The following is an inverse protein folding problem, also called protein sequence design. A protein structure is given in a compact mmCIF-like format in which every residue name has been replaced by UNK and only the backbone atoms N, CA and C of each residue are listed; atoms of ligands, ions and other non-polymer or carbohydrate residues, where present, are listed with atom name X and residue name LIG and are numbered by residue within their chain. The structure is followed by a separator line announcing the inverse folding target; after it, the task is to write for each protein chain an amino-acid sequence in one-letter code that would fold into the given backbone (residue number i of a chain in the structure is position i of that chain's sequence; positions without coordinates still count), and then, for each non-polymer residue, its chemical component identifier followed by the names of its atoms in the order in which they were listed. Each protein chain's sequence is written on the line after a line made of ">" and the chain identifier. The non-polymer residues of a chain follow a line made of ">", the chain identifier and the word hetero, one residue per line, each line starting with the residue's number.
data_IF_244036626459
#
_entry.id   IF_244036626459
#
_cell.length_a   1.000
_cell.length_b   1.000
_cell.length_c   1.000
_cell.angle_alpha   90.00
_cell.angle_beta   90.00
_cell.angle_gamma   90.00
#
_symmetry.space_group_name_H-M   'P 1'
#
loop_
_entity.id
_entity.type
_entity.pdbx_description
1 polymer ?
#
# COMPACT_ATOMS: atom_id res chain seq x y z
N UNK A 1 -60.73 47.72 6.29
CA UNK A 1 -61.16 47.06 4.52
C UNK A 1 -60.64 45.86 5.00
N UNK A 2 -61.83 44.74 5.54
CA UNK A 2 -63.12 44.59 5.05
C UNK A 2 -63.64 44.90 3.46
N UNK A 3 -64.17 43.87 2.74
CA UNK A 3 -64.91 42.64 2.92
C UNK A 3 -64.98 42.10 1.68
N UNK A 4 -65.27 40.71 1.64
CA UNK A 4 -65.79 39.71 2.25
C UNK A 4 -65.94 38.26 1.74
N UNK A 5 -66.22 36.83 2.72
CA UNK A 5 -67.26 35.79 2.09
C UNK A 5 -66.23 34.30 1.90
N UNK A 6 -66.83 33.74 2.17
CA UNK A 6 -67.65 32.98 3.13
C UNK A 6 -68.03 31.43 2.73
N UNK A 7 -68.36 30.62 3.76
CA UNK A 7 -69.26 28.87 3.38
C UNK A 7 -68.29 27.80 4.09
N UNK A 8 -68.80 28.51 5.56
CA UNK A 8 -70.08 27.64 5.76
C UNK A 8 -70.91 26.53 5.44
N UNK A 9 -71.23 25.37 6.28
CA UNK A 9 -71.59 24.75 7.80
C UNK A 9 -71.74 24.10 7.91
N UNK A 10 -71.68 23.41 9.40
CA UNK A 10 -72.37 22.29 9.70
C UNK A 10 -72.15 20.72 9.74
N UNK A 11 -73.30 19.80 10.41
CA UNK A 11 -73.54 20.05 12.03
C UNK A 11 -73.35 18.50 12.93
N UNK A 12 -72.97 18.76 14.14
CA UNK A 12 -73.16 17.51 15.16
C UNK A 12 -72.19 16.60 15.54
N UNK A 13 -72.17 16.35 16.78
CA UNK A 13 -72.42 17.01 18.47
C UNK A 13 -72.35 15.44 19.30
N UNK A 14 -72.54 15.86 20.58
CA UNK A 14 -72.47 14.90 21.74
C UNK A 14 -71.23 14.53 22.15
N UNK A 15 -70.91 15.67 23.26
CA UNK A 15 -70.94 15.25 24.44
C UNK A 15 -70.24 14.54 25.38
N UNK A 16 -69.47 14.24 26.57
CA UNK A 16 -69.00 13.42 27.44
C UNK A 16 -67.70 13.90 28.30
N UNK A 17 -68.04 14.18 29.53
CA UNK A 17 -67.13 15.21 31.05
C UNK A 17 -66.14 13.86 31.15
N UNK A 18 -64.80 14.33 32.07
CA UNK A 18 -64.26 13.80 32.73
C UNK A 18 -62.85 13.59 32.81
N UNK A 19 -62.61 14.84 34.41
CA UNK A 19 -61.24 15.41 34.93
C UNK A 19 -60.94 14.49 35.54
N UNK A 20 -59.69 13.60 35.43
CA UNK A 20 -58.51 13.55 36.53
C UNK A 20 -56.86 13.31 36.24
N UNK A 21 -55.79 13.19 36.71
CA UNK A 21 -54.58 12.78 37.11
C UNK A 21 -54.03 12.58 36.21
N UNK A 22 -52.92 12.77 35.46
CA UNK A 22 -51.71 13.24 35.37
C UNK A 22 -50.68 11.52 36.03
N UNK A 23 -49.87 11.34 35.39
CA UNK A 23 -48.54 10.44 36.01
C UNK A 23 -48.86 8.45 35.56
N UNK A 24 -48.52 8.21 34.19
CA UNK A 24 -48.02 6.71 33.74
C UNK A 24 -48.10 7.00 32.03
N UNK A 25 -47.09 7.51 31.20
CA UNK A 25 -46.86 7.32 30.11
C UNK A 25 -45.45 8.19 29.36
N UNK A 26 -44.03 8.47 30.48
CA UNK A 26 -42.75 9.12 30.00
C UNK A 26 -41.71 7.85 30.63
N UNK A 27 -42.00 6.77 29.99
CA UNK A 27 -40.56 5.36 30.20
C UNK A 27 -40.67 4.38 29.08
N UNK A 28 -41.84 4.28 28.13
CA UNK A 28 -41.18 3.95 27.00
C UNK A 28 -40.58 4.48 25.61
N UNK A 29 -40.31 5.54 25.94
CA UNK A 29 -40.48 6.04 23.82
C UNK A 29 -39.14 6.68 24.35
N UNK A 30 -37.87 6.56 25.00
CA UNK A 30 -36.48 7.21 24.97
C UNK A 30 -35.29 6.32 25.29
N UNK A 31 -35.91 5.05 25.69
CA UNK A 31 -34.96 3.75 25.25
C UNK A 31 -34.39 3.41 24.01
N UNK A 32 -35.06 3.52 22.71
CA UNK A 32 -34.75 3.61 21.45
C UNK A 32 -34.44 4.34 20.92
N UNK A 33 -33.79 5.83 21.73
CA UNK A 33 -33.32 7.03 20.93
C UNK A 33 -31.70 7.11 21.84
N UNK A 34 -31.23 6.53 23.04
CA UNK A 34 -30.22 6.34 23.06
C UNK A 34 -29.23 5.31 22.04
N UNK A 35 -29.95 4.71 21.58
CA UNK A 35 -29.03 3.53 20.52
C UNK A 35 -28.94 3.62 19.44
N UNK A 36 -29.23 5.01 18.84
CA UNK A 36 -28.30 5.61 17.30
C UNK A 36 -27.39 6.73 17.55
N UNK A 37 -27.11 6.76 19.04
CA UNK A 37 -26.18 7.71 19.18
C UNK A 37 -24.98 7.38 19.66
N UNK A 38 -24.75 6.21 19.63
CA UNK A 38 -23.84 5.47 20.32
C UNK A 38 -23.28 4.55 19.11
N UNK A 39 -23.71 4.41 18.07
CA UNK A 39 -23.61 3.99 16.63
C UNK A 39 -22.26 4.16 15.86
N UNK A 40 -22.05 5.51 15.94
CA UNK A 40 -20.79 5.83 14.95
C UNK A 40 -19.62 5.90 15.67
N UNK A 41 -19.85 6.26 17.36
CA UNK A 41 -18.20 5.84 17.89
C UNK A 41 -18.06 4.39 17.88
N UNK A 42 -19.09 3.25 17.97
CA UNK A 42 -18.43 1.84 17.80
C UNK A 42 -17.64 1.89 16.54
N UNK A 43 -18.30 2.81 15.39
CA UNK A 43 -18.00 1.45 14.20
C UNK A 43 -16.30 2.23 13.97
N UNK A 44 -16.56 3.95 14.15
CA UNK A 44 -14.51 4.18 13.97
C UNK A 44 -13.91 3.28 14.64
N UNK A 45 -14.17 3.05 15.83
CA UNK A 45 -13.03 2.36 16.98
C UNK A 45 -12.66 0.86 16.90
N UNK A 46 -13.48 0.11 15.94
CA UNK A 46 -13.22 -0.87 15.15
C UNK A 46 -12.84 -0.85 14.11
N UNK A 47 -13.14 0.15 12.72
CA UNK A 47 -12.17 1.25 11.74
C UNK A 47 -10.70 0.36 12.15
N UNK A 48 -10.58 1.52 13.20
CA UNK A 48 -9.07 1.46 13.73
C UNK A 48 -8.25 0.54 13.99
N UNK A 49 -9.17 -0.75 14.53
CA UNK A 49 -8.36 -2.10 14.65
C UNK A 49 -8.18 -2.51 13.06
N UNK A 50 -8.85 -2.76 12.13
CA UNK A 50 -8.89 -3.36 11.20
C UNK A 50 -7.25 -2.94 10.35
N UNK A 51 -7.59 -1.50 10.67
CA UNK A 51 -6.34 -0.30 10.04
C UNK A 51 -4.87 -0.96 10.67
N UNK A 52 -5.20 -1.10 12.44
CA UNK A 52 -4.04 -1.92 12.80
C UNK A 52 -3.01 -2.93 12.72
N UNK A 53 -4.15 -3.96 11.84
CA UNK A 53 -3.73 -5.12 11.85
C UNK A 53 -3.03 -5.26 10.50
N UNK A 54 -3.73 -4.63 9.64
CA UNK A 54 -3.15 -3.83 8.22
C UNK A 54 -1.81 -2.90 8.52
N UNK A 55 -1.67 -2.58 9.14
CA UNK A 55 -0.23 -1.59 9.25
C UNK A 55 0.63 -2.41 9.93
N UNK A 56 0.20 -3.50 10.85
CA UNK A 56 1.17 -4.60 11.33
C UNK A 56 1.85 -5.56 10.54
N UNK A 57 0.87 -6.12 9.21
CA UNK A 57 0.66 -6.93 8.20
C UNK A 57 1.80 -5.79 7.22
N UNK A 58 2.04 -4.67 7.40
CA UNK A 58 2.99 -4.13 6.24
C UNK A 58 4.21 -4.07 6.58
N UNK A 59 4.10 -3.76 7.82
CA UNK A 59 5.97 -4.27 8.39
C UNK A 59 6.19 -5.35 8.26
N UNK A 60 5.60 -6.17 8.82
CA UNK A 60 6.20 -7.81 8.95
C UNK A 60 6.73 -7.70 7.35
N UNK A 61 5.26 -7.42 6.33
CA UNK A 61 6.09 -7.55 4.97
C UNK A 61 7.23 -7.07 4.51
N UNK A 62 7.53 -5.27 4.99
CA UNK A 62 8.38 -5.16 4.63
C UNK A 62 10.19 -5.55 4.84
N UNK A 63 9.95 -6.37 5.95
CA UNK A 63 11.09 -7.13 6.30
C UNK A 63 11.30 -7.89 6.14
N UNK A 64 10.02 -8.75 5.47
CA UNK A 64 10.43 -10.49 4.51
C UNK A 64 10.85 -9.99 3.28
N UNK A 65 10.36 -9.03 2.83
CA UNK A 65 10.60 -8.67 1.30
C UNK A 65 12.40 -8.24 1.41
N UNK A 66 12.42 -7.55 2.16
CA UNK A 66 13.81 -7.26 1.93
C UNK A 66 14.91 -8.35 2.43
N UNK A 67 14.78 -9.00 3.24
CA UNK A 67 15.13 -10.03 3.93
C UNK A 67 15.24 -11.00 2.47
N UNK A 68 14.31 -11.29 1.56
CA UNK A 68 14.51 -12.24 0.54
C UNK A 68 14.86 -11.66 -0.38
N UNK A 69 15.41 -10.00 -0.73
CA UNK A 69 16.33 -9.38 -1.50
C UNK A 69 17.70 -9.20 -1.00
N UNK A 70 18.08 -9.70 0.59
CA UNK A 70 19.35 -9.88 0.90
C UNK A 70 19.99 -11.31 0.77
N UNK A 71 18.84 -12.15 0.80
CA UNK A 71 19.41 -13.76 0.37
C UNK A 71 19.54 -13.79 -1.07
N UNK A 72 18.67 -13.23 -1.90
CA UNK A 72 18.77 -12.82 -3.52
C UNK A 72 20.37 -12.46 -3.76
N UNK A 73 20.68 -11.27 -3.00
CA UNK A 73 22.01 -10.83 -3.39
C UNK A 73 23.45 -12.24 -2.98
N UNK A 74 23.15 -12.64 -1.54
CA UNK A 74 24.17 -13.65 -1.44
C UNK A 74 23.71 -14.43 -2.59
N UNK A 75 22.90 -15.06 -3.21
CA UNK A 75 22.74 -16.35 -4.33
C UNK A 75 23.93 -15.88 -5.24
N UNK A 76 23.88 -14.14 -5.61
CA UNK A 76 24.77 -14.17 -6.97
C UNK A 76 25.96 -13.48 -6.16
N UNK A 77 26.13 -13.38 -5.11
CA UNK A 77 27.68 -13.46 -4.26
C UNK A 77 28.16 -14.93 -4.41
N UNK A 78 27.33 -15.42 -4.81
CA UNK A 78 27.63 -17.34 -4.46
C UNK A 78 28.07 -17.51 -6.10
N UNK A 79 27.57 -16.92 -7.08
CA UNK A 79 27.89 -16.84 -8.21
C UNK A 79 29.36 -16.77 -9.02
N UNK A 80 29.80 -15.31 -8.19
CA UNK A 80 30.81 -14.51 -8.25
C UNK A 80 32.35 -15.13 -7.90
N UNK A 81 31.99 -16.61 -7.21
CA UNK A 81 33.23 -17.14 -5.98
C UNK A 81 33.96 -18.18 -6.72
N UNK A 82 35.23 -18.46 -6.21
CA UNK A 82 36.23 -19.23 -6.85
C UNK A 82 35.99 -20.89 -6.74
N UNK A 83 35.87 -20.91 -5.37
CA UNK A 83 35.87 -21.78 -4.89
C UNK A 83 34.56 -22.52 -4.12
N UNK A 84 34.57 -23.98 -4.22
CA UNK A 84 32.82 -24.55 -3.59
C UNK A 84 32.87 -24.28 -2.05
N UNK A 85 34.24 -24.13 -1.01
CA UNK A 85 33.90 -23.54 -0.28
C UNK A 85 33.46 -22.16 0.48
N UNK A 86 33.45 -21.14 -0.51
CA UNK A 86 33.11 -19.88 -0.57
C UNK A 86 31.75 -19.55 -1.12
N UNK A 87 31.36 -20.62 -2.13
CA UNK A 87 30.08 -21.11 -2.80
C UNK A 87 29.33 -21.14 -1.78
N UNK A 88 29.37 -21.83 -0.62
CA UNK A 88 28.71 -22.62 0.05
C UNK A 88 28.44 -22.09 1.73
N UNK A 89 29.80 -20.97 2.02
CA UNK A 89 29.43 -20.22 2.69
C UNK A 89 28.24 -19.01 2.31
N UNK A 90 28.29 -18.72 1.06
CA UNK A 90 27.43 -17.49 0.66
C UNK A 90 26.07 -18.26 0.03
N UNK A 91 25.66 -19.69 0.11
CA UNK A 91 24.82 -20.31 0.01
C UNK A 91 24.20 -20.10 1.32
N UNK A 92 24.97 -20.70 2.35
CA UNK A 92 24.65 -20.30 3.85
C UNK A 92 23.99 -19.51 4.19
N UNK A 93 24.62 -18.08 3.94
CA UNK A 93 24.07 -16.83 4.76
C UNK A 93 22.99 -16.36 3.62
N UNK A 94 22.86 -17.12 2.31
CA UNK A 94 21.59 -16.90 2.11
C UNK A 94 20.01 -17.79 2.17
N UNK A 95 20.71 -18.69 2.58
CA UNK A 95 19.92 -19.74 3.49
C UNK A 95 19.13 -19.37 4.85
N UNK A 96 20.06 -18.50 5.64
CA UNK A 96 19.36 -17.55 6.78
C UNK A 96 18.46 -16.60 6.58
N UNK A 97 18.90 -15.75 5.56
CA UNK A 97 17.87 -14.52 5.11
C UNK A 97 16.95 -14.99 4.57
N UNK A 98 16.75 -16.17 3.60
CA UNK A 98 15.48 -16.98 3.33
C UNK A 98 14.36 -17.16 4.37
N UNK A 99 15.53 -18.03 5.88
CA UNK A 99 14.21 -18.61 6.96
C UNK A 99 14.04 -17.22 7.62
N UNK A 100 14.64 -16.34 7.83
CA UNK A 100 14.35 -14.58 8.33
C UNK A 100 13.32 -14.82 7.62
N UNK A 101 13.33 -14.71 6.16
CA UNK A 101 11.84 -14.06 5.05
C UNK A 101 11.15 -14.63 5.45
N UNK A 102 10.92 -16.28 5.67
CA UNK A 102 9.65 -16.65 5.67
C UNK A 102 9.11 -17.10 7.07
N UNK A 103 9.65 -16.60 7.84
CA UNK A 103 9.06 -16.11 9.34
C UNK A 103 8.54 -14.31 9.32
N UNK A 104 9.15 -14.05 8.77
CA UNK A 104 8.67 -12.26 8.69
C UNK A 104 7.36 -12.84 7.56
N UNK A 105 7.06 -13.51 6.61
CA UNK A 105 6.35 -13.14 5.86
C UNK A 105 4.77 -14.45 6.12
N UNK A 106 5.38 -15.41 7.16
CA UNK A 106 4.28 -16.36 8.33
C UNK A 106 3.57 -14.86 9.52
N UNK A 107 4.64 -13.86 9.73
CA UNK A 107 3.87 -13.28 10.55
C UNK A 107 3.03 -12.25 10.05
N UNK A 108 2.99 -11.66 8.71
CA UNK A 108 2.02 -10.52 7.71
C UNK A 108 1.33 -11.84 7.40
N UNK A 109 1.09 -12.82 6.93
CA UNK A 109 -0.08 -13.85 7.13
C UNK A 109 -0.73 -13.99 8.29
N UNK A 110 -0.27 -13.99 9.13
CA UNK A 110 -1.16 -14.33 10.80
C UNK A 110 -1.64 -12.58 10.52
N UNK A 111 -1.33 -11.71 10.78
CA UNK A 111 -2.19 -10.31 10.71
C UNK A 111 -2.84 -9.90 9.71
N UNK A 112 -2.93 -10.67 8.19
CA UNK A 112 -3.86 -10.63 7.37
C UNK A 112 -5.53 -11.32 7.92
N UNK A 113 -5.33 -12.61 8.78
CA UNK A 113 -6.33 -12.92 8.84
C UNK A 113 -6.82 -12.60 9.96
N UNK A 114 -6.02 -12.14 11.41
CA UNK A 114 -6.52 -10.96 11.92
C UNK A 114 -7.17 -9.84 11.21
N UNK A 115 -6.74 -9.17 10.44
CA UNK A 115 -7.29 -8.09 9.34
C UNK A 115 -8.88 -8.60 8.93
N UNK A 116 -8.83 -9.69 8.75
CA UNK A 116 -10.29 -10.39 7.98
C UNK A 116 -11.07 -10.83 8.59
N UNK A 117 -10.92 -10.88 9.97
CA UNK A 117 -11.46 -11.59 10.80
C UNK A 117 -11.89 -10.28 11.65
N UNK A 118 -11.35 -9.44 11.32
CA UNK A 118 -11.76 -8.17 12.05
C UNK A 118 -13.13 -7.28 11.19
N UNK A 119 -12.35 -7.02 9.73
CA UNK A 119 -13.26 -6.41 8.49
C UNK A 119 -14.88 -7.09 8.73
N UNK A 120 -14.79 -8.53 9.07
CA UNK A 120 -16.18 -9.37 8.96
C UNK A 120 -16.46 -8.94 10.08
N UNK A 121 -16.06 -8.67 11.22
CA UNK A 121 -16.53 -8.09 12.40
C UNK A 121 -17.44 -6.92 12.62
N UNK A 122 -17.63 -6.40 11.27
CA UNK A 122 -17.62 -4.61 11.14
C UNK A 122 -19.03 -4.60 9.92
N UNK A 123 -18.91 -5.91 9.24
CA UNK A 123 -19.72 -6.22 8.37
C UNK A 123 -19.17 -5.20 6.90
N UNK A 124 -18.15 -5.88 7.29
CA UNK A 124 -17.11 -4.85 5.80
C UNK A 124 -17.02 -5.75 4.60
N UNK A 125 -17.20 -6.77 4.36
CA UNK A 125 -17.25 -7.46 2.97
C UNK A 125 -16.38 -7.34 2.10
N UNK A 126 -16.52 -6.05 1.70
CA UNK A 126 -14.82 -5.44 0.63
C UNK A 126 -13.83 -5.43 1.09
N UNK A 127 -13.59 -5.45 2.24
CA UNK A 127 -12.44 -5.50 3.22
C UNK A 127 -11.85 -6.89 3.96
N UNK A 128 -12.92 -7.66 3.76
CA UNK A 128 -12.78 -8.98 4.71
C UNK A 128 -12.18 -9.74 3.28
N UNK A 129 -12.65 -9.65 1.80
CA UNK A 129 -12.45 -10.16 0.57
C UNK A 129 -10.81 -9.94 0.12
N UNK A 130 -10.36 -8.69 0.44
CA UNK A 130 -8.85 -8.10 0.19
C UNK A 130 -8.17 -8.57 0.94
N UNK A 131 -8.57 -8.76 2.91
CA UNK A 131 -7.57 -9.15 3.66
C UNK A 131 -7.32 -10.95 3.56
N UNK A 132 -8.32 -11.51 2.89
CA UNK A 132 -8.17 -13.07 2.45
C UNK A 132 -7.44 -13.07 1.42
N UNK A 133 -7.24 -12.68 0.27
CA UNK A 133 -6.76 -12.52 -0.84
C UNK A 133 -5.64 -12.06 -0.28
N UNK A 134 -4.87 -11.45 0.38
CA UNK A 134 -3.59 -10.94 1.09
C UNK A 134 -2.90 -11.86 1.53
N UNK A 135 -3.81 -12.71 2.28
CA UNK A 135 -3.67 -14.37 3.49
C UNK A 135 -2.53 -15.11 2.31
N UNK A 136 -3.67 -15.40 1.59
CA UNK A 136 -3.08 -16.75 0.55
C UNK A 136 -2.29 -16.06 -0.10
N UNK A 137 -1.73 -14.62 -0.34
CA UNK A 137 -0.52 -14.34 -1.49
C UNK A 137 0.39 -14.30 -0.24
N UNK A 138 0.45 -14.28 1.01
CA UNK A 138 1.29 -14.24 2.19
C UNK A 138 1.86 -15.77 2.27
N UNK A 139 0.75 -16.74 2.55
CA UNK A 139 0.62 -17.81 2.46
C UNK A 139 1.55 -18.65 1.48
N UNK A 140 1.39 -17.96 0.11
CA UNK A 140 2.13 -19.04 -0.89
C UNK A 140 3.57 -18.03 -1.56
N UNK A 141 4.15 -16.83 -0.63
CA UNK A 141 4.95 -16.43 -0.50
C UNK A 141 5.77 -17.02 0.63
N UNK A 142 5.59 -17.54 1.22
CA UNK A 142 5.77 -18.49 3.09
C UNK A 142 6.07 -19.77 2.36
N UNK A 143 5.44 -20.35 1.17
CA UNK A 143 5.84 -21.54 0.71
C UNK A 143 7.01 -21.55 -0.33
N UNK A 144 6.90 -20.35 -0.99
CA UNK A 144 8.24 -20.22 -1.92
C UNK A 144 9.42 -20.34 -1.32
N UNK A 145 9.82 -19.23 -0.54
CA UNK A 145 10.44 -19.17 0.63
C UNK A 145 11.39 -20.62 1.40
N UNK A 146 10.30 -21.41 1.76
CA UNK A 146 10.37 -22.53 2.00
C UNK A 146 11.16 -23.71 0.87
N UNK A 147 10.56 -23.47 -0.58
CA UNK A 147 11.63 -23.98 -1.43
C UNK A 147 12.93 -23.84 -1.64
N UNK A 148 13.05 -22.48 -1.78
CA UNK A 148 14.32 -21.87 -1.81
C UNK A 148 15.32 -22.41 -0.70
N UNK A 149 14.91 -22.26 0.55
CA UNK A 149 15.42 -22.61 1.89
C UNK A 149 16.15 -23.96 1.36
N UNK A 150 15.33 -24.78 0.94
CA UNK A 150 15.54 -26.88 0.56
C UNK A 150 16.37 -26.24 -0.31
N UNK A 151 16.70 -25.53 -1.07
CA UNK A 151 17.68 -25.83 -2.64
C UNK A 151 19.01 -25.01 -1.90
N UNK A 152 19.21 -24.17 -1.21
CA UNK A 152 20.23 -23.61 -0.84
C UNK A 152 20.62 -24.31 0.87
N UNK A 153 20.34 -25.06 1.26
CA UNK A 153 20.52 -26.22 2.20
C UNK A 153 20.97 -27.50 1.78
N UNK A 154 20.53 -27.75 0.44
CA UNK A 154 21.37 -28.85 -0.44
C UNK A 154 22.78 -28.02 -1.19
N UNK A 155 22.72 -26.73 -1.31
CA UNK A 155 23.88 -26.33 -2.14
C UNK A 155 24.90 -26.19 -0.93
N UNK A 156 24.71 -25.67 0.46
CA UNK A 156 25.32 -25.64 1.10
C UNK A 156 26.30 -26.71 1.77
N UNK A 157 26.09 -28.41 0.96
CA UNK A 157 26.59 -29.10 1.21
C UNK A 157 27.23 -29.58 -0.36
N UNK A 158 27.11 -29.35 -1.59
CA UNK A 158 27.00 -30.23 -2.32
C UNK A 158 28.68 -29.61 -2.66
N UNK A 159 29.62 -30.55 -3.50
CA UNK A 159 31.06 -30.84 -3.80
C UNK A 159 31.25 -30.25 -4.78
N UNK A 160 29.14 -31.14 -6.03
CA UNK A 160 30.12 -31.04 -7.84
C UNK A 160 29.44 -29.55 -7.79
N UNK A 161 30.32 -28.61 -8.99
CA UNK A 161 29.93 -27.51 -9.53
C UNK A 161 28.68 -27.26 -10.26
N UNK A 162 28.32 -28.48 -11.35
CA UNK A 162 27.06 -28.66 -11.94
C UNK A 162 26.01 -28.67 -10.78
N UNK A 163 25.66 -29.52 -10.14
CA UNK A 163 24.68 -29.56 -9.01
C UNK A 163 24.65 -28.57 -8.49
N UNK A 164 25.99 -27.66 -7.97
CA UNK A 164 25.96 -26.64 -6.90
C UNK A 164 25.13 -24.86 -8.20
N UNK A 165 25.73 -25.52 -9.18
CA UNK A 165 24.57 -24.36 -9.92
C UNK A 165 23.69 -24.37 -10.17
N UNK A 166 22.58 -25.64 -9.92
CA UNK A 166 21.52 -25.70 -10.63
C UNK A 166 20.98 -25.07 -9.06
N UNK A 167 21.09 -25.86 -7.97
CA UNK A 167 20.57 -25.88 -6.82
C UNK A 167 20.63 -23.85 -6.44
N UNK A 168 21.34 -23.98 -6.72
CA UNK A 168 21.59 -22.24 -6.26
C UNK A 168 20.70 -20.96 -7.77
N UNK A 169 20.54 -21.58 -8.87
CA UNK A 169 19.12 -21.20 -9.33
C UNK A 169 17.92 -21.26 -9.42
N UNK A 170 17.54 -22.67 -9.00
CA UNK A 170 16.65 -22.96 -8.39
C UNK A 170 16.01 -22.12 -7.24
N UNK A 171 16.99 -22.23 -6.28
CA UNK A 171 16.66 -21.29 -5.09
C UNK A 171 16.63 -19.77 -5.31
N UNK A 172 16.98 -18.99 -6.51
CA UNK A 172 17.14 -17.93 -6.76
C UNK A 172 15.87 -17.82 -7.67
N UNK A 173 15.30 -18.52 -8.10
CA UNK A 173 13.81 -18.68 -9.10
C UNK A 173 12.86 -18.44 -7.49
N UNK A 174 12.75 -19.43 -6.96
CA UNK A 174 11.73 -19.89 -5.68
C UNK A 174 11.51 -17.56 -4.92
N UNK A 175 13.36 -17.76 -4.83
CA UNK A 175 13.28 -16.30 -3.52
C UNK A 175 12.71 -14.84 -5.11
N UNK A 176 12.51 -15.02 -6.10
CA UNK A 176 12.06 -13.99 -7.37
C UNK A 176 10.25 -14.44 -7.33
N UNK A 177 10.22 -15.86 -7.00
CA UNK A 177 8.96 -15.91 -6.97
C UNK A 177 7.98 -15.40 -5.68
N UNK A 178 8.81 -15.52 -4.66
CA UNK A 178 8.29 -14.98 -3.25
C UNK A 178 8.16 -13.57 -3.44
N UNK A 179 8.96 -12.78 -3.99
CA UNK A 179 9.20 -11.15 -3.92
C UNK A 179 7.60 -10.96 -5.23
N UNK A 180 7.24 -11.45 -5.85
CA UNK A 180 6.15 -11.14 -6.52
C UNK A 180 5.28 -12.09 -5.94
N UNK A 181 4.66 -12.87 -5.25
CA UNK A 181 4.46 -12.84 -4.05
C UNK A 181 3.60 -11.85 -2.83
N UNK A 182 4.53 -11.37 -2.53
CA UNK A 182 5.35 -10.30 -1.16
C UNK A 182 4.38 -9.23 -1.72
N UNK A 183 4.46 -8.75 -3.20
CA UNK A 183 3.82 -7.40 -4.36
C UNK A 183 2.79 -7.99 -4.07
N UNK A 184 1.83 -8.96 -4.47
CA UNK A 184 0.93 -9.64 -4.94
C UNK A 184 -0.28 -9.26 -3.91
N UNK A 185 0.03 -9.57 -2.52
CA UNK A 185 0.04 -9.23 -0.76
C UNK A 185 -0.79 -8.16 -0.38
N UNK A 186 0.60 -7.57 -1.15
CA UNK A 186 0.73 -5.60 -0.51
C UNK A 186 -0.50 -4.71 -1.78
N UNK A 187 -0.29 -5.69 -2.53
CA UNK A 187 -1.35 -4.39 -3.82
C UNK A 187 -2.91 -5.00 -3.34
N UNK A 188 -2.94 -6.28 -2.31
CA UNK A 188 -4.31 -6.43 -2.21
C UNK A 188 -4.44 -6.18 -0.47
N UNK A 189 -3.66 -5.61 0.30
CA UNK A 189 -3.92 -4.89 1.70
C UNK A 189 -4.15 -3.27 1.45
N UNK A 190 -3.75 -2.83 -0.10
CA UNK A 190 -3.80 -1.28 -0.50
C UNK A 190 -5.09 -1.20 -1.01
N UNK A 191 -5.65 -2.60 -1.21
CA UNK A 191 -7.11 -2.14 -1.92
C UNK A 191 -7.88 -2.61 -0.67
N UNK A 192 -7.53 -3.50 0.42
CA UNK A 192 -8.29 -2.96 1.98
C UNK A 192 -8.31 -1.71 2.56
N UNK A 193 -7.27 -1.09 2.35
CA UNK A 193 -6.98 0.16 3.33
C UNK A 193 -7.96 0.91 2.36
N UNK A 194 -8.33 1.15 0.91
CA UNK A 194 -9.15 2.08 0.08
C UNK A 194 -10.38 1.79 0.61
N UNK A 195 -11.04 0.49 0.50
CA UNK A 195 -12.63 -0.42 0.89
C UNK A 195 -12.80 0.16 2.06
N UNK A 196 -12.01 0.22 3.12
CA UNK A 196 -12.22 0.07 4.63
C UNK A 196 -13.21 2.13 5.01
N UNK A 197 -12.05 2.69 4.37
CA UNK A 197 -12.96 4.42 3.65
C UNK A 197 -14.53 4.30 3.51
N UNK A 198 -14.95 3.43 2.96
CA UNK A 198 -16.55 3.24 2.64
C UNK A 198 -16.98 1.96 3.54
N UNK A 199 -16.61 1.31 3.86
CA UNK A 199 -17.53 0.54 5.05
C UNK A 199 -17.68 1.26 6.49
N UNK A 200 -17.18 2.28 7.00
CA UNK A 200 -17.90 2.87 8.38
C UNK A 200 -18.38 3.73 8.23
N UNK A 201 -19.36 4.33 7.05
CA UNK A 201 -20.78 4.55 7.24
C UNK A 201 -20.31 6.67 6.58
N UNK A 202 -18.91 6.86 6.70
CA UNK A 202 -19.00 7.70 7.00
C UNK A 202 -17.42 8.57 6.55
N UNK A 203 -17.42 9.61 6.41
CA UNK A 203 -15.88 9.72 5.55
C UNK A 203 -14.76 9.96 7.41
N UNK A 204 -14.17 8.74 7.01
CA UNK A 204 -12.81 8.66 7.94
C UNK A 204 -12.08 9.59 6.98
N UNK A 205 -11.80 10.41 8.34
CA UNK A 205 -10.76 11.92 8.01
C UNK A 205 -9.53 10.82 7.74
N UNK A 206 -8.58 9.50 6.96
CA UNK A 206 -7.95 8.89 7.30
C UNK A 206 -6.69 9.61 8.05
N UNK A 207 -5.94 9.90 8.87
CA UNK A 207 -5.01 9.86 9.31
C UNK A 207 -4.60 8.62 9.04
N UNK A 208 -4.86 7.81 8.35
CA UNK A 208 -4.09 5.94 8.17
C UNK A 208 -2.73 6.58 7.97
N UNK A 209 -1.83 5.56 7.74
CA UNK A 209 -0.48 5.85 7.83
C UNK A 209 -0.19 5.82 6.41
N UNK A 210 -0.01 7.23 5.77
CA UNK A 210 0.32 7.02 4.26
C UNK A 210 1.43 6.66 4.39
N UNK A 211 2.25 6.33 3.56
CA UNK A 211 4.19 6.13 3.08
C UNK A 211 4.18 7.73 3.03
N UNK A 212 4.97 8.55 3.88
CA UNK A 212 5.51 9.48 3.66
C UNK A 212 6.40 9.51 2.20
N UNK A 213 5.83 10.86 1.66
CA UNK A 213 6.37 10.37 0.06
C UNK A 213 8.18 10.92 0.28
N UNK A 214 8.63 11.31 1.60
CA UNK A 214 9.95 11.12 1.76
C UNK A 214 10.43 9.40 1.81
N UNK A 215 9.61 8.43 2.86
CA UNK A 215 10.32 7.46 3.02
C UNK A 215 10.04 6.49 1.53
N UNK A 216 8.62 6.61 0.96
CA UNK A 216 8.51 6.32 -0.43
C UNK A 216 9.25 6.49 -1.53
N UNK A 217 9.88 8.01 -1.47
CA UNK A 217 11.27 8.47 -2.46
C UNK A 217 12.24 8.00 -2.05
N UNK A 218 12.77 7.06 -0.77
CA UNK A 218 13.80 7.00 -0.11
C UNK A 218 14.11 5.65 -0.58
N UNK A 219 13.05 4.38 -0.45
CA UNK A 219 12.66 3.20 -0.94
C UNK A 219 13.07 2.77 -2.32
N UNK A 220 12.64 3.96 -3.36
CA UNK A 220 12.19 3.45 -4.55
C UNK A 220 14.38 4.45 -5.31
N UNK A 221 14.58 5.04 -4.60
CA UNK A 221 16.19 5.62 -4.17
C UNK A 221 17.33 4.94 -4.21
N UNK A 222 16.94 3.81 -3.26
CA UNK A 222 17.91 2.70 -2.67
C UNK A 222 17.27 0.67 -3.55
N UNK A 223 16.31 0.88 -3.66
CA UNK A 223 16.21 -0.17 -4.63
C UNK A 223 15.74 -0.02 -6.03
N UNK A 224 15.22 0.99 -6.38
CA UNK A 224 15.46 1.55 -8.08
C UNK A 224 16.32 1.51 -8.90
N UNK A 225 16.01 0.54 -10.03
CA UNK A 225 16.88 0.77 -10.89
C UNK A 225 16.88 1.73 -11.82
N UNK A 226 18.26 2.72 -11.62
CA UNK A 226 18.54 4.07 -12.20
C UNK A 226 17.94 4.49 -13.67
N UNK A 227 16.66 4.42 -14.70
CA UNK A 227 17.13 4.72 -16.07
C UNK A 227 18.08 5.53 -16.72
N UNK A 228 17.97 6.48 -15.67
CA UNK A 228 18.96 7.65 -16.19
C UNK A 228 18.23 9.23 -15.31
N UNK A 229 19.05 10.31 -15.27
CA UNK A 229 18.43 11.47 -14.75
C UNK A 229 19.19 12.83 -16.18
N UNK A 230 18.28 13.95 -15.80
CA UNK A 230 18.78 15.37 -16.23
C UNK A 230 19.04 16.29 -15.03
N UNK A 231 20.06 16.53 -14.89
CA UNK A 231 20.90 17.71 -14.04
C UNK A 231 20.45 19.46 -14.53
N UNK A 232 20.56 19.65 -13.16
CA UNK A 232 20.11 21.85 -13.50
C UNK A 232 20.66 22.19 -14.50
N UNK A 233 22.23 22.11 -15.46
CA UNK A 233 22.85 22.58 -16.05
C UNK A 233 22.09 22.09 -17.38
N UNK A 234 21.36 20.69 -17.70
CA UNK A 234 21.13 20.23 -18.72
C UNK A 234 19.15 20.82 -18.83
N UNK A 235 18.85 20.61 -17.91
CA UNK A 235 16.76 21.16 -17.88
C UNK A 235 17.03 22.87 -18.51
N UNK A 236 18.10 23.77 -18.28
CA UNK A 236 17.59 25.31 -18.83
C UNK A 236 16.08 25.91 -17.61
N UNK A 237 15.80 25.17 -16.58
CA UNK A 237 14.21 25.74 -16.12
C UNK A 237 14.63 26.57 -14.17
N UNK A 238 14.31 27.72 -14.38
CA UNK A 238 13.73 28.78 -12.84
C UNK A 238 13.58 27.83 -11.85
N UNK A 239 13.01 27.06 -11.69
CA UNK A 239 12.06 26.13 -11.01
C UNK A 239 12.50 24.57 -11.02
N UNK A 240 12.69 23.89 -11.65
CA UNK A 240 13.49 22.29 -12.10
C UNK A 240 14.45 22.34 -11.74
N UNK A 241 15.41 21.51 -10.68
CA UNK A 241 16.72 21.85 -10.66
C UNK A 241 17.42 20.24 -10.93
N UNK A 242 16.53 18.66 -10.80
CA UNK A 242 17.27 17.54 -10.88
C UNK A 242 15.77 16.65 -11.43
N UNK A 243 16.03 15.60 -11.82
CA UNK A 243 14.62 15.06 -12.57
C UNK A 243 15.72 13.51 -12.54
N UNK A 244 15.81 12.47 -11.89
CA UNK A 244 16.04 10.94 -12.03
C UNK A 244 14.79 10.09 -11.93
N UNK A 245 14.91 9.05 -13.27
CA UNK A 245 13.81 7.98 -13.13
C UNK A 245 14.65 7.01 -12.33
N UNK A 246 13.55 5.82 -12.52
CA UNK A 246 13.40 4.51 -11.62
C UNK A 246 12.81 3.63 -11.65
N UNK A 247 13.93 2.39 -12.49
CA UNK A 247 12.90 1.19 -12.38
C UNK A 247 12.35 0.34 -11.44
N UNK A 248 11.06 0.02 -11.14
CA UNK A 248 10.83 -1.31 -10.20
C UNK A 248 9.77 -1.69 -10.10
N UNK A 249 10.27 -2.66 -10.00
CA UNK A 249 8.66 -3.82 -10.52
C UNK A 249 7.75 -3.69 -12.01
N UNK A 250 8.71 -3.03 -13.35
CA UNK A 250 8.13 -2.79 -14.53
C UNK A 250 8.10 -1.40 -14.33
N UNK A 251 7.38 -0.34 -13.41
CA UNK A 251 7.11 0.68 -13.28
C UNK A 251 7.80 1.79 -13.54
N UNK A 252 8.05 3.12 -13.55
CA UNK A 252 8.83 4.16 -13.84
C UNK A 252 8.40 4.94 -13.24
N UNK A 253 9.08 4.88 -11.90
CA UNK A 253 9.36 6.13 -11.16
C UNK A 253 10.38 7.61 -11.19
N UNK A 254 9.19 8.71 -11.42
CA UNK A 254 10.63 9.52 -11.12
C UNK A 254 10.67 10.62 -10.24
N UNK A 255 11.76 10.60 -9.81
CA UNK A 255 12.06 11.33 -8.37
C UNK A 255 12.26 13.46 -9.02
N UNK A 256 11.73 14.20 -8.51
CA UNK A 256 12.41 15.66 -9.23
C UNK A 256 12.47 16.36 -8.11
N UNK A 257 13.53 17.03 -8.52
CA UNK A 257 13.58 18.19 -7.28
C UNK A 257 13.35 19.77 -7.92
N UNK A 258 12.49 20.49 -7.27
CA UNK A 258 11.59 21.85 -7.84
C UNK A 258 11.86 22.57 -6.33
N UNK A 259 12.61 23.78 -6.92
CA UNK A 259 13.07 25.16 -5.83
C UNK A 259 11.78 25.49 -5.33
N UNK A 260 12.28 25.78 -4.12
CA UNK A 260 11.50 26.60 -3.38
C UNK A 260 10.67 27.90 -3.95
N UNK A 261 9.39 28.47 -3.87
CA UNK A 261 9.68 29.96 -4.79
C UNK A 261 10.16 31.00 -3.44
N UNK A 262 11.01 31.95 -4.23
CA UNK A 262 11.72 32.69 -3.38
C UNK A 262 13.02 32.26 -2.26
N UNK A 263 13.25 31.07 -2.54
CA UNK A 263 13.87 29.89 -1.98
C UNK A 263 14.98 29.77 -2.74
N UNK A 264 16.29 29.83 -1.86
CA UNK A 264 17.57 29.09 -2.77
C UNK A 264 17.53 27.22 -2.53
N UNK A 265 16.82 27.15 -1.78
CA UNK A 265 16.51 25.30 -1.76
C UNK A 265 15.46 24.60 -2.45
N UNK A 266 15.83 23.48 -2.36
CA UNK A 266 14.50 22.66 -3.46
C UNK A 266 14.15 22.00 -2.63
N UNK A 267 12.48 21.23 -2.70
CA UNK A 267 12.27 20.20 -1.83
C UNK A 267 12.49 19.07 -3.41
N UNK A 268 12.39 17.76 -2.58
CA UNK A 268 12.19 16.53 -3.52
C UNK A 268 10.65 15.89 -4.16
N UNK A 269 10.51 15.62 -5.04
CA UNK A 269 8.95 15.17 -5.21
C UNK A 269 9.00 13.79 -6.08
N UNK A 270 8.17 12.82 -5.40
CA UNK A 270 8.33 11.44 -6.45
C UNK A 270 6.87 11.39 -7.05
N UNK A 271 6.88 10.89 -8.61
CA UNK A 271 6.27 10.77 -9.07
C UNK A 271 5.71 8.92 -9.94
N UNK A 272 4.77 8.43 -9.72
CA UNK A 272 4.62 7.02 -9.85
C UNK A 272 3.70 6.45 -11.30
N UNK A 273 3.87 5.29 -11.65
CA UNK A 273 3.26 4.79 -12.96
C UNK A 273 3.57 5.33 -14.28
N UNK A 274 4.77 6.10 -14.17
CA UNK A 274 5.12 6.57 -15.67
C UNK A 274 5.02 5.72 -16.59
N UNK A 275 4.28 5.87 -17.93
CA UNK A 275 4.59 5.32 -18.92
C UNK A 275 5.79 5.57 -19.63
N UNK A 276 6.52 4.11 -19.87
CA UNK A 276 8.02 4.27 -20.45
C UNK A 276 7.96 5.49 -22.11
N UNK A 277 6.71 5.97 -22.94
CA UNK A 277 6.58 7.07 -23.79
C UNK A 277 7.06 8.35 -23.41
N UNK A 278 6.20 8.70 -22.01
CA UNK A 278 5.85 10.18 -21.47
C UNK A 278 7.79 10.57 -20.63
N UNK A 279 7.90 9.27 -20.46
CA UNK A 279 9.54 9.48 -19.59
C UNK A 279 10.33 9.38 -20.94
N UNK A 280 10.35 8.45 -22.25
CA UNK A 280 11.06 9.26 -23.23
C UNK A 280 11.09 10.58 -23.78
N UNK A 281 9.80 11.28 -24.05
CA UNK A 281 9.20 12.26 -24.33
C UNK A 281 9.89 13.38 -23.95
N UNK A 282 9.98 13.29 -21.83
CA UNK A 282 10.09 14.23 -21.20
C UNK A 282 11.98 14.34 -21.58
N UNK A 283 13.02 12.73 -21.29
CA UNK A 283 14.05 12.96 -21.63
C UNK A 283 14.30 13.39 -23.14
N UNK A 284 13.94 13.26 -24.10
CA UNK A 284 14.68 12.75 -25.68
C UNK A 284 13.72 14.13 -26.56
N UNK A 285 12.53 14.38 -25.90
CA UNK A 285 12.05 15.54 -26.79
C UNK A 285 11.05 14.72 -28.05
N UNK A 286 10.08 15.12 -28.07
CA UNK A 286 8.53 14.43 -29.21
C UNK A 286 9.14 15.70 -30.43
N UNK A 287 8.27 15.05 -31.32
CA UNK A 287 8.15 15.98 -32.67
C UNK A 287 7.10 16.80 -32.88
N UNK A 288 7.67 18.02 -32.52
CA UNK A 288 6.75 19.41 -32.01
C UNK A 288 6.54 19.54 -30.64
N UNK A 289 6.78 19.09 -29.57
CA UNK A 289 6.81 19.45 -28.68
C UNK A 289 7.20 20.42 -27.77
N UNK A 290 7.17 21.28 -26.60
CA UNK A 290 7.56 22.55 -26.28
C UNK A 290 9.25 22.34 -26.10
N UNK A 291 9.73 23.48 -26.09
CA UNK A 291 11.37 23.41 -26.34
C UNK A 291 12.04 22.90 -24.81
N UNK A 292 11.40 23.48 -23.76
CA UNK A 292 11.94 23.61 -22.64
C UNK A 292 11.90 22.24 -21.62
N UNK A 293 12.54 21.70 -21.09
CA UNK A 293 12.34 20.76 -20.36
C UNK A 293 11.32 21.06 -18.82
N UNK A 294 11.30 22.31 -18.64
CA UNK A 294 10.40 22.55 -17.58
C UNK A 294 8.87 22.61 -18.05
N UNK A 295 8.66 22.69 -19.34
CA UNK A 295 7.10 22.64 -19.95
C UNK A 295 7.05 20.81 -20.35
N UNK A 296 8.07 20.04 -20.82
CA UNK A 296 7.77 18.65 -21.18
C UNK A 296 7.76 17.96 -20.01
N UNK A 297 7.97 18.78 -18.87
CA UNK A 297 7.77 17.96 -17.81
C UNK A 297 6.26 18.09 -17.12
N UNK A 298 6.14 19.18 -17.43
CA UNK A 298 4.55 19.59 -16.95
C UNK A 298 3.87 18.42 -18.02
N UNK A 299 3.97 18.72 -19.48
CA UNK A 299 3.06 18.07 -20.34
C UNK A 299 3.51 16.08 -19.76
N UNK A 300 4.09 15.93 -19.44
CA UNK A 300 4.80 14.08 -19.53
C UNK A 300 4.65 13.88 -18.06
N UNK A 301 5.19 14.16 -16.75
CA UNK A 301 5.53 14.10 -15.92
C UNK A 301 4.52 14.53 -14.31
N UNK A 302 3.99 15.90 -14.31
CA UNK A 302 3.44 16.28 -13.59
C UNK A 302 1.98 15.81 -13.21
N UNK A 303 1.16 14.85 -13.62
CA UNK A 303 0.02 14.62 -13.67
C UNK A 303 0.35 13.28 -12.90
N UNK A 304 1.36 12.35 -12.63
CA UNK A 304 1.84 11.39 -11.96
C UNK A 304 2.25 11.46 -10.69
N UNK A 305 1.93 12.50 -9.94
CA UNK A 305 2.31 12.84 -8.78
C UNK A 305 1.81 11.60 -7.44
N UNK A 306 2.52 10.92 -7.07
CA UNK A 306 2.40 9.62 -6.18
C UNK A 306 1.22 10.27 -4.81
N UNK A 307 0.45 9.32 -4.75
CA UNK A 307 -0.60 9.41 -3.48
C UNK A 307 0.12 9.00 -2.14
N UNK A 308 0.98 9.94 -1.65
CA UNK A 308 1.95 9.82 -0.61
C UNK A 308 1.57 11.65 -0.04
N UNK A 309 1.82 11.31 1.77
CA UNK A 309 1.63 12.61 2.03
C UNK A 309 2.86 13.24 2.50
#
# INVERSE_FOLDING_TARGET
>A
MIDQNLCQDSFGDSTGMGHETTQLSFMKSHFLFLLTILYPLAIEAQADKVMGEIEDAFEEYQSAFKKTQQGIYYIDQAFEQSTISDIQYEASSAESEMSSARTKAGYAEDEADDAESEASNIDCDDVEDFAADAEDYFYEAKRALSNAESELSSASYEEDPDYLADYLNNAKSYANDALSKLNEAVDELNAAVKSLQNCAGGSIDSEGSSISCDAFQDFILDHGYRKGSVGNYTLDSDWLTEVAAYDYDYKIYVVAKIKVKNSYSSRSYIFCDIPSSKWSNFKNGGYGERETYGERFHDNIMEYVCNCE
#
